data_IF_528383471331
#
_entry.id   IF_528383471331
#
_cell.length_a   1.000
_cell.length_b   1.000
_cell.length_c   1.000
_cell.angle_alpha   90.00
_cell.angle_beta   90.00
_cell.angle_gamma   90.00
#
_symmetry.space_group_name_H-M   'P 1'
#
loop_
_entity.id
_entity.type
_entity.pdbx_description
1 polymer ?
#
# COMPACT_ATOMS: atom_id res chain seq x y z
N UNK A 1 -1.89 -14.74 7.33
CA UNK A 1 -1.77 -14.08 7.21
C UNK A 1 -1.68 -14.13 5.19
N UNK A 2 -1.57 -14.86 4.38
CA UNK A 2 -1.29 -15.00 3.01
C UNK A 2 -2.45 -14.20 2.17
N UNK A 3 -3.79 -15.41 2.82
CA UNK A 3 -5.06 -14.80 2.05
C UNK A 3 -5.80 -12.85 2.47
N UNK A 4 -5.04 -13.02 4.14
CA UNK A 4 -5.49 -11.60 4.08
C UNK A 4 -4.77 -9.97 3.72
N UNK A 5 -3.49 -10.65 3.49
CA UNK A 5 -2.57 -9.39 2.63
C UNK A 5 -2.63 -10.08 1.29
N UNK A 6 -2.63 -10.81 0.53
CA UNK A 6 -2.39 -10.99 -0.75
C UNK A 6 -3.38 -11.56 -1.67
N UNK A 7 -4.91 -11.98 -0.80
CA UNK A 7 -5.48 -12.48 -1.60
C UNK A 7 -6.45 -11.22 -1.38
N UNK A 8 -6.85 -10.71 -0.54
CA UNK A 8 -7.76 -9.34 -0.31
C UNK A 8 -7.11 -8.32 -0.11
N UNK A 9 -6.25 -7.76 0.55
CA UNK A 9 -5.61 -6.78 1.15
C UNK A 9 -5.09 -6.20 -0.36
N UNK A 10 -4.24 -7.13 -1.33
CA UNK A 10 -3.84 -6.83 -2.88
C UNK A 10 -5.01 -6.74 -3.76
N UNK A 11 -6.31 -7.34 -3.95
CA UNK A 11 -7.14 -7.09 -4.63
C UNK A 11 -7.67 -5.52 -4.14
N UNK A 12 -7.74 -5.22 -3.08
CA UNK A 12 -8.35 -3.88 -2.49
C UNK A 12 -7.55 -2.90 -2.81
N UNK A 13 -6.33 -3.25 -2.17
CA UNK A 13 -5.11 -1.72 -2.46
C UNK A 13 -4.98 -1.72 -4.24
N UNK A 14 -4.47 -3.19 -4.68
CA UNK A 14 -4.27 -2.72 -6.27
C UNK A 14 -5.30 -2.52 -7.19
N UNK A 15 -5.90 -2.52 -7.00
CA UNK A 15 -7.55 -2.42 -7.73
C UNK A 15 -7.65 -0.41 -6.96
N UNK A 16 -7.37 0.03 -5.94
CA UNK A 16 -7.47 1.11 -5.69
C UNK A 16 -6.24 2.00 -6.44
N UNK A 17 -4.84 1.21 -6.20
CA UNK A 17 -3.41 1.89 -7.26
C UNK A 17 -4.06 1.49 -8.35
N UNK A 18 -4.12 1.19 -9.52
CA UNK A 18 -4.57 1.12 -10.72
C UNK A 18 -5.22 2.07 -11.16
N UNK A 19 -6.60 2.87 -10.45
CA UNK A 19 -7.72 3.51 -10.25
C UNK A 19 -6.66 4.92 -9.93
N UNK A 20 -6.47 4.75 -8.84
CA UNK A 20 -5.61 6.35 -8.87
C UNK A 20 -4.35 6.96 -9.57
N UNK A 21 -3.69 6.12 -9.95
CA UNK A 21 -2.22 6.43 -10.75
C UNK A 21 -2.71 6.48 -11.79
N UNK A 22 -3.95 6.24 -12.58
CA UNK A 22 -4.38 6.88 -13.60
C UNK A 22 -4.59 8.32 -13.59
N UNK A 23 -4.89 8.16 -12.57
CA UNK A 23 -5.40 10.23 -12.14
C UNK A 23 -4.42 10.98 -12.22
N UNK A 24 -3.14 10.24 -11.18
CA UNK A 24 -1.77 10.88 -10.89
C UNK A 24 -1.26 11.37 -12.35
N UNK A 25 -1.15 10.38 -13.29
CA UNK A 25 -0.23 10.54 -14.17
C UNK A 25 -0.82 11.10 -15.63
N UNK A 26 -2.52 11.19 -15.38
CA UNK A 26 -3.45 11.96 -16.29
C UNK A 26 -3.53 11.06 -17.27
N UNK A 27 -3.40 10.14 -17.39
CA UNK A 27 -3.86 8.92 -18.74
C UNK A 27 -4.75 8.12 -18.58
N UNK A 28 -4.82 7.50 -19.47
CA UNK A 28 -6.09 6.42 -19.89
C UNK A 28 -5.83 5.47 -19.04
N UNK A 29 -6.98 4.74 -17.95
CA UNK A 29 -6.12 3.52 -17.18
C UNK A 29 -6.74 2.11 -18.32
N UNK A 30 -5.90 1.73 -17.31
CA UNK A 30 -6.08 0.18 -18.52
C UNK A 30 -7.42 -0.36 -18.35
N UNK A 31 -7.68 -1.55 -19.37
CA UNK A 31 -9.72 -1.47 -19.74
C UNK A 31 -9.73 -2.86 -19.76
N UNK A 32 -10.54 -3.63 -19.58
CA UNK A 32 -11.34 -4.94 -20.29
C UNK A 32 -9.80 -5.89 -20.25
N UNK A 33 -9.10 -6.35 -21.43
CA UNK A 33 -8.26 -7.33 -21.07
C UNK A 33 -7.64 -7.29 -20.57
N UNK A 34 -6.68 -6.25 -19.68
CA UNK A 34 -5.96 -6.01 -19.36
C UNK A 34 -6.60 -6.44 -17.34
N UNK A 35 -7.78 -6.02 -16.91
CA UNK A 35 -8.08 -6.02 -16.31
C UNK A 35 -8.88 -7.72 -15.93
N UNK A 36 -9.56 -8.12 -16.94
CA UNK A 36 -9.91 -9.65 -16.96
C UNK A 36 -8.88 -10.47 -16.53
N UNK A 37 -7.47 -9.70 -17.63
CA UNK A 37 -6.37 -11.00 -16.86
C UNK A 37 -5.88 -10.77 -15.65
N UNK A 38 -6.14 -9.73 -15.23
CA UNK A 38 -5.57 -9.78 -13.58
C UNK A 38 -6.54 -10.01 -12.63
N UNK A 39 -8.08 -10.24 -12.78
CA UNK A 39 -9.03 -10.79 -12.17
C UNK A 39 -8.88 -12.74 -12.09
N UNK A 40 -8.34 -13.21 -13.24
CA UNK A 40 -7.56 -14.89 -13.63
C UNK A 40 -6.96 -14.84 -13.27
N UNK A 41 -5.27 -14.01 -13.26
CA UNK A 41 -4.33 -14.69 -12.63
C UNK A 41 -4.55 -14.38 -10.73
N UNK A 42 -5.47 -13.46 -9.96
CA UNK A 42 -5.77 -13.75 -9.07
C UNK A 42 -6.57 -15.10 -8.67
N UNK A 43 -7.82 -15.45 -9.62
CA UNK A 43 -8.37 -16.99 -9.42
C UNK A 43 -7.83 -18.11 -9.12
N UNK A 44 -6.30 -17.59 -10.51
CA UNK A 44 -5.41 -18.88 -10.39
C UNK A 44 -4.36 -19.29 -9.20
N UNK A 45 -4.35 -17.53 -8.47
CA UNK A 45 -3.38 -17.81 -7.26
C UNK A 45 -4.63 -18.46 -5.89
N UNK A 46 -5.71 -18.02 -5.86
CA UNK A 46 -6.80 -18.58 -5.24
C UNK A 46 -6.81 -20.30 -5.01
N UNK A 47 -6.74 -20.89 -6.18
CA UNK A 47 -6.96 -21.80 -6.76
C UNK A 47 -5.02 -22.83 -6.40
N UNK A 48 -4.33 -21.98 -6.62
CA UNK A 48 -3.07 -22.50 -5.98
C UNK A 48 -2.95 -22.42 -4.82
N UNK A 49 -3.44 -21.34 -3.61
CA UNK A 49 -3.34 -21.44 -2.43
C UNK A 49 -4.42 -22.66 -1.83
N UNK A 50 -5.00 -23.28 -2.41
CA UNK A 50 -6.56 -23.86 -1.73
C UNK A 50 -6.04 -25.44 -1.86
N UNK A 51 -5.65 -25.39 -3.51
CA UNK A 51 -5.33 -27.07 -3.75
C UNK A 51 -3.56 -27.13 -4.25
N UNK A 52 -3.22 -26.48 -4.06
CA UNK A 52 -1.81 -26.56 -4.61
C UNK A 52 -0.79 -27.30 -3.98
N UNK A 53 -0.95 -27.67 -2.78
CA UNK A 53 -0.48 -28.47 -1.73
C UNK A 53 -0.07 -29.40 -2.57
N UNK A 54 -0.02 -30.26 -3.69
CA UNK A 54 0.20 -31.95 -4.40
C UNK A 54 0.68 -30.96 -5.70
N UNK A 55 0.98 -29.45 -6.00
CA UNK A 55 1.33 -29.41 -7.51
C UNK A 55 3.03 -29.32 -7.25
N UNK A 56 3.99 -29.55 -8.58
CA UNK A 56 5.32 -29.19 -8.62
C UNK A 56 5.50 -27.86 -7.88
N UNK A 57 6.59 -27.31 -7.39
CA UNK A 57 7.10 -26.61 -6.72
C UNK A 57 6.92 -25.40 -7.81
N UNK A 58 7.33 -25.23 -8.93
CA UNK A 58 7.49 -24.04 -10.06
C UNK A 58 5.98 -23.80 -10.51
N UNK A 59 5.23 -24.51 -10.28
CA UNK A 59 3.55 -24.18 -11.19
C UNK A 59 3.03 -23.55 -9.36
N UNK A 60 3.28 -24.30 -8.28
CA UNK A 60 2.86 -23.55 -7.05
C UNK A 60 3.44 -22.00 -6.96
N UNK A 61 4.38 -21.54 -7.27
CA UNK A 61 5.09 -20.88 -7.09
C UNK A 61 4.95 -19.43 -7.97
N UNK A 62 5.07 -19.97 -9.25
CA UNK A 62 4.12 -19.24 -10.49
C UNK A 62 2.72 -18.81 -10.41
N UNK A 63 2.16 -19.65 -9.76
CA UNK A 63 0.39 -19.12 -9.76
C UNK A 63 0.61 -18.24 -8.47
N UNK A 64 1.04 -18.46 -7.45
CA UNK A 64 1.40 -17.36 -6.92
C UNK A 64 1.89 -16.07 -6.82
N UNK A 65 2.69 -15.90 -7.49
CA UNK A 65 3.26 -14.78 -7.89
C UNK A 65 2.73 -13.66 -8.97
N UNK A 66 2.01 -14.62 -10.23
CA UNK A 66 1.51 -13.92 -11.08
C UNK A 66 0.95 -12.86 -11.23
N UNK A 67 -0.51 -12.85 -9.96
CA UNK A 67 -0.95 -11.40 -9.75
C UNK A 67 -0.39 -10.70 -9.43
N UNK A 68 0.35 -10.85 -8.39
CA UNK A 68 1.12 -9.58 -7.88
C UNK A 68 2.42 -8.88 -8.88
N UNK A 69 3.08 -9.66 -9.44
CA UNK A 69 3.59 -9.10 -10.17
C UNK A 69 2.92 -8.82 -11.62
N UNK A 70 2.29 -9.14 -12.15
CA UNK A 70 1.45 -8.26 -13.04
C UNK A 70 1.02 -6.65 -12.48
N UNK A 71 0.37 -7.00 -11.89
CA UNK A 71 -0.06 -5.82 -11.17
C UNK A 71 1.19 -4.72 -10.85
N UNK A 72 1.92 -5.01 -9.87
CA UNK A 72 3.44 -4.49 -9.60
C UNK A 72 4.05 -4.21 -10.91
N UNK A 73 4.12 -4.82 -12.19
CA UNK A 73 4.78 -4.36 -13.37
C UNK A 73 3.81 -3.25 -14.15
N UNK A 74 2.42 -3.47 -13.85
CA UNK A 74 1.62 -2.72 -14.71
C UNK A 74 1.71 -1.03 -13.93
N UNK A 75 1.70 -0.91 -12.98
CA UNK A 75 2.28 0.35 -11.76
C UNK A 75 3.15 1.31 -12.17
N UNK A 76 4.82 -0.06 -11.76
CA UNK A 76 5.92 0.55 -11.97
C UNK A 76 6.07 0.81 -13.54
N UNK A 77 5.56 0.74 -14.60
CA UNK A 77 5.68 0.75 -15.84
C UNK A 77 4.54 1.92 -16.21
N UNK A 78 3.67 2.53 -15.99
CA UNK A 78 2.78 3.32 -16.02
C UNK A 78 2.95 4.82 -15.10
N UNK A 79 3.92 4.36 -13.84
CA UNK A 79 4.63 5.33 -13.05
C UNK A 79 6.23 6.05 -14.06
N UNK A 80 6.74 5.19 -14.50
CA UNK A 80 7.95 5.55 -14.64
C UNK A 80 8.01 6.00 -16.65
N UNK A 81 7.01 5.49 -17.10
CA UNK A 81 6.43 6.13 -18.55
C UNK A 81 5.95 7.32 -18.46
N UNK A 82 5.33 7.89 -17.61
CA UNK A 82 4.55 8.70 -17.21
C UNK A 82 4.96 9.84 -16.59
N UNK A 83 6.06 9.58 -15.84
CA UNK A 83 6.87 10.39 -14.57
C UNK A 83 6.75 11.78 -15.14
N UNK A 84 6.62 12.25 -15.97
CA UNK A 84 6.31 14.16 -16.37
C UNK A 84 5.94 14.55 -16.55
N UNK A 85 4.32 13.76 -16.25
CA UNK A 85 3.08 13.96 -15.76
C UNK A 85 2.65 13.79 -14.71
N UNK A 86 3.46 13.55 -13.68
CA UNK A 86 3.28 13.31 -12.50
C UNK A 86 3.02 14.12 -11.69
N UNK A 87 1.29 14.53 -11.05
CA UNK A 87 1.08 15.83 -10.10
C UNK A 87 1.79 15.19 -8.92
N UNK A 88 2.46 14.39 -8.29
CA UNK A 88 2.82 14.34 -7.02
C UNK A 88 4.14 13.79 -7.06
N UNK A 89 5.29 14.11 -6.69
CA UNK A 89 6.66 13.94 -6.57
C UNK A 89 7.01 12.88 -6.27
N UNK A 90 6.07 12.82 -4.64
CA UNK A 90 6.08 11.53 -3.88
C UNK A 90 5.82 10.42 -4.31
N UNK A 91 5.29 10.03 -5.74
CA UNK A 91 5.20 8.76 -6.21
C UNK A 91 6.71 7.86 -6.32
N UNK A 92 7.67 8.68 -6.43
CA UNK A 92 8.24 7.42 -6.27
C UNK A 92 8.89 6.68 -4.86
N UNK A 93 8.09 7.13 -4.43
CA UNK A 93 7.80 5.79 -2.96
C UNK A 93 7.33 4.53 -3.63
N UNK A 94 6.40 4.83 -4.32
CA UNK A 94 5.77 3.27 -4.95
C UNK A 94 7.13 2.26 -5.59
N UNK A 95 7.81 3.58 -6.53
CA UNK A 95 8.65 2.59 -6.96
C UNK A 95 9.70 1.78 -6.16
N UNK A 96 9.61 2.02 -4.80
CA UNK A 96 10.10 1.01 -3.82
C UNK A 96 9.57 -0.06 -3.41
N UNK A 97 8.19 0.53 -2.97
CA UNK A 97 6.99 -0.28 -2.12
C UNK A 97 6.67 -1.43 -2.83
N UNK A 98 6.07 -1.16 -4.14
CA UNK A 98 5.51 -2.21 -4.76
C UNK A 98 6.92 -3.41 -4.91
N UNK A 99 7.71 -2.78 -5.17
CA UNK A 99 8.79 -4.61 -5.41
C UNK A 99 9.17 -5.23 -3.91
N UNK A 100 9.16 -4.39 -3.11
CA UNK A 100 9.15 -5.03 -1.53
C UNK A 100 8.27 -5.58 -1.33
N UNK A 101 6.47 -5.21 -1.99
CA UNK A 101 5.62 -6.07 -1.69
C UNK A 101 6.03 -7.55 -2.22
N UNK A 102 6.40 -7.61 -3.06
CA UNK A 102 6.86 -9.14 -4.08
C UNK A 102 7.67 -9.59 -2.94
N UNK A 103 8.93 -8.78 -2.57
CA UNK A 103 10.27 -9.76 -1.29
C UNK A 103 9.43 -10.43 -0.06
N UNK A 104 8.39 -9.42 0.44
CA UNK A 104 7.50 -9.69 1.18
C UNK A 104 6.69 -10.73 1.05
N UNK A 105 6.23 -11.41 -0.20
CA UNK A 105 5.14 -11.95 -0.78
C UNK A 105 6.37 -13.63 -0.65
N UNK A 106 7.67 -13.23 -1.26
CA UNK A 106 8.18 -14.82 -1.33
C UNK A 106 8.69 -14.85 0.40
N UNK A 107 9.05 -14.20 1.06
CA UNK A 107 9.35 -14.68 2.62
C UNK A 107 8.21 -15.47 3.31
N UNK A 108 6.85 -14.61 2.61
CA UNK A 108 6.00 -15.27 3.29
C UNK A 108 5.46 -16.76 3.16
N UNK A 109 5.88 -16.95 1.88
CA UNK A 109 5.35 -18.43 1.08
C UNK A 109 6.44 -19.43 1.64
N UNK A 110 7.21 -18.98 2.15
CA UNK A 110 9.18 -19.51 2.55
C UNK A 110 8.38 -19.91 4.15
N UNK A 111 8.30 -20.97 4.14
CA UNK A 111 8.21 -22.11 5.81
C UNK A 111 9.42 -20.95 6.62
N UNK A 112 10.03 -21.35 6.46
CA UNK A 112 11.21 -20.62 7.28
C UNK A 112 11.20 -18.84 7.67
N UNK A 113 10.80 -18.22 6.45
CA UNK A 113 10.70 -16.99 7.23
C UNK A 113 9.48 -16.64 6.93
N UNK A 114 8.15 -17.28 6.88
CA UNK A 114 6.90 -16.62 6.98
C UNK A 114 6.53 -15.59 7.91
N UNK A 115 7.31 -15.46 9.40
CA UNK A 115 6.81 -14.80 10.11
C UNK A 115 7.80 -13.29 9.98
N UNK A 116 8.83 -13.33 9.33
CA UNK A 116 9.41 -11.87 8.58
C UNK A 116 8.88 -10.96 7.49
N UNK A 117 8.03 -12.13 6.56
CA UNK A 117 7.42 -12.07 5.48
C UNK A 117 5.66 -11.54 5.70
N UNK A 118 5.04 -12.04 6.63
CA UNK A 118 4.22 -11.35 7.21
C UNK A 118 4.17 -10.36 8.19
N UNK A 119 5.17 -10.29 9.08
CA UNK A 119 5.38 -8.79 9.53
C UNK A 119 5.89 -7.95 8.84
N UNK A 120 6.87 -8.02 8.03
CA UNK A 120 7.06 -7.16 6.60
C UNK A 120 5.73 -6.27 5.64
N UNK A 121 4.49 -8.04 5.55
CA UNK A 121 3.75 -7.34 5.09
C UNK A 121 3.05 -6.69 5.29
N UNK A 122 3.01 -6.84 7.08
CA UNK A 122 1.98 -5.46 7.76
C UNK A 122 2.68 -3.87 7.83
N UNK A 123 3.69 -3.98 7.63
CA UNK A 123 4.33 -2.55 7.72
C UNK A 123 4.62 -2.49 6.30
N UNK A 124 4.13 -2.61 4.93
CA UNK A 124 3.99 -2.17 3.44
C UNK A 124 2.57 -1.66 3.31
N UNK A 125 2.18 -2.35 4.13
CA UNK A 125 0.07 -2.01 4.14
C UNK A 125 0.09 -0.72 4.56
N UNK A 126 0.58 -0.72 6.00
CA UNK A 126 0.54 0.20 7.12
C UNK A 126 1.32 1.45 6.18
N UNK A 127 2.28 0.98 6.02
CA UNK A 127 2.85 2.53 5.12
C UNK A 127 2.16 3.30 3.72
N UNK A 128 1.82 1.99 3.17
CA UNK A 128 0.66 1.93 1.72
C UNK A 128 -0.64 2.94 2.29
N UNK A 129 -1.36 2.84 3.30
CA UNK A 129 -2.35 2.88 3.56
C UNK A 129 -1.93 4.41 4.35
N UNK A 130 -1.05 4.94 4.73
CA UNK A 130 -0.38 5.96 5.37
C UNK A 130 -0.10 7.33 4.25
N UNK A 131 0.37 6.86 3.37
CA UNK A 131 0.48 7.64 2.10
C UNK A 131 -0.92 8.00 1.63
N UNK A 132 -2.08 6.81 1.40
CA UNK A 132 -2.94 7.17 0.84
C UNK A 132 -4.21 7.76 1.84
N UNK A 133 -4.34 7.98 2.83
CA UNK A 133 -4.89 8.27 4.14
C UNK A 133 -4.78 10.00 3.72
N UNK A 134 -3.28 10.51 3.94
CA UNK A 134 -2.80 11.38 3.78
C UNK A 134 -3.37 12.12 3.07
N UNK A 135 -2.83 11.71 1.59
CA UNK A 135 -3.59 12.33 0.33
C UNK A 135 -5.55 12.57 0.23
N UNK A 136 -6.55 11.16 0.62
CA UNK A 136 -7.47 11.17 0.50
C UNK A 136 -7.94 12.34 1.36
N UNK A 137 -7.29 11.96 2.89
CA UNK A 137 -7.65 13.16 3.82
C UNK A 137 -7.70 14.82 2.96
N UNK A 138 -6.80 15.22 2.66
CA UNK A 138 -6.37 16.14 2.85
C UNK A 138 -7.36 16.99 1.33
N UNK A 139 -7.59 15.44 0.52
CA UNK A 139 -8.73 16.12 -0.85
C UNK A 139 -10.51 16.09 -0.55
N UNK A 140 -10.56 15.60 0.55
CA UNK A 140 -11.69 15.19 1.18
C UNK A 140 -12.04 16.52 1.94
N UNK A 141 -10.93 17.01 3.13
CA UNK A 141 -11.72 18.43 3.58
C UNK A 141 -11.92 19.42 3.00
N UNK A 142 -10.69 19.52 1.82
CA UNK A 142 -10.74 21.03 0.70
C UNK A 142 -11.68 20.77 0.27
N UNK A 143 -12.42 19.71 -0.67
CA UNK A 143 -13.42 19.64 -1.64
C UNK A 143 -15.19 19.55 -0.57
N UNK A 144 -15.08 19.06 0.54
CA UNK A 144 -16.48 18.93 1.33
C UNK A 144 -16.26 20.20 2.36
N UNK A 145 -15.22 20.50 2.98
CA UNK A 145 -15.30 21.68 3.78
C UNK A 145 -14.46 23.02 3.42
N UNK A 146 -14.10 22.75 2.14
CA UNK A 146 -13.28 23.99 2.01
C UNK A 146 -12.47 24.64 2.54
N UNK A 147 -11.96 23.89 3.40
CA UNK A 147 -10.62 24.10 4.58
C UNK A 147 -9.54 23.52 3.89
N UNK A 148 -8.14 24.49 3.53
CA UNK A 148 -7.36 24.64 3.20
C UNK A 148 -6.33 23.88 4.54
N UNK A 149 -5.91 22.53 4.47
CA UNK A 149 -5.05 22.26 5.51
C UNK A 149 -3.62 22.14 6.07
N UNK A 150 -3.02 23.00 7.47
CA UNK A 150 -2.17 23.20 7.29
C UNK A 150 -0.98 21.57 6.74
N UNK A 151 0.15 21.90 6.07
CA UNK A 151 0.50 21.06 5.44
C UNK A 151 1.90 21.28 6.04
N UNK A 152 2.00 20.27 6.83
CA UNK A 152 3.96 20.29 6.93
C UNK A 152 4.70 18.92 6.63
N UNK A 153 5.42 19.86 5.24
CA UNK A 153 6.19 18.58 5.01
C UNK A 153 7.67 17.88 5.14
N UNK A 154 7.88 18.51 6.68
CA UNK A 154 8.90 17.75 7.88
C UNK A 154 8.41 16.55 8.13
N UNK A 155 6.64 17.22 8.34
CA UNK A 155 6.35 16.04 9.38
C UNK A 155 5.74 15.12 8.64
N UNK A 156 5.56 14.79 7.72
CA UNK A 156 4.63 14.21 6.48
C UNK A 156 5.72 13.14 6.26
N UNK A 157 7.37 13.58 5.83
CA UNK A 157 8.17 12.93 5.66
C UNK A 157 8.90 12.03 6.66
N UNK A 158 8.81 12.64 8.35
CA UNK A 158 8.95 11.91 9.26
C UNK A 158 7.96 10.50 9.35
N UNK A 159 7.20 10.71 9.47
CA UNK A 159 6.19 9.75 9.03
C UNK A 159 6.32 8.64 7.71
N UNK A 160 6.48 9.12 6.87
CA UNK A 160 7.01 8.23 5.81
C UNK A 160 7.82 7.28 6.28
N UNK A 161 9.47 7.97 6.93
CA UNK A 161 10.54 7.45 6.88
C UNK A 161 10.44 6.73 8.11
N UNK A 162 9.60 7.10 9.08
CA UNK A 162 9.28 6.46 10.44
C UNK A 162 8.36 4.87 10.02
N UNK A 163 7.80 5.05 8.83
CA UNK A 163 6.47 3.31 8.64
C UNK A 163 7.47 3.39 7.67
N UNK A 164 8.35 3.67 6.95
CA UNK A 164 9.81 2.79 6.06
C UNK A 164 10.55 1.99 6.82
N UNK A 165 11.01 2.27 7.97
CA UNK A 165 11.75 1.77 8.77
C UNK A 165 10.82 0.51 9.22
N UNK A 166 10.12 1.00 10.01
CA UNK A 166 9.03 -0.15 10.83
C UNK A 166 8.80 -1.49 9.26
N UNK A 167 9.02 -1.26 7.94
CA UNK A 167 8.82 -2.33 7.68
C UNK A 167 9.63 -3.74 7.59
N UNK A 168 10.68 -2.93 8.18
CA UNK A 168 11.99 -4.17 8.57
C UNK A 168 12.16 -4.42 10.20
N UNK A 169 10.84 -4.18 10.82
CA UNK A 169 10.85 -4.25 12.13
C UNK A 169 11.31 -6.03 12.40
N UNK A 170 10.86 -7.02 11.60
CA UNK A 170 11.12 -8.34 11.85
C UNK A 170 12.85 -8.27 12.30
N UNK A 171 13.30 -7.35 11.40
CA UNK A 171 15.51 -7.69 11.81
C UNK A 171 15.53 -6.38 13.07
N UNK A 172 14.88 -5.85 13.63
CA UNK A 172 14.91 -5.09 14.64
C UNK A 172 15.26 -5.16 16.10
N UNK A 173 15.95 -4.74 16.96
CA UNK A 173 15.49 -5.01 18.34
C UNK A 173 14.38 -4.54 18.77
N UNK A 174 13.74 -5.11 19.59
CA UNK A 174 12.09 -5.17 19.84
C UNK A 174 12.03 -3.89 21.05
N UNK A 175 12.65 -3.40 21.77
CA UNK A 175 12.82 -2.40 22.30
C UNK A 175 12.76 -1.39 21.26
N UNK A 176 13.97 -0.76 19.91
CA UNK A 176 13.61 -0.27 18.97
C UNK A 176 12.28 -0.17 18.28
N UNK A 177 11.93 -1.52 17.87
CA UNK A 177 10.42 -2.03 17.21
C UNK A 177 9.35 -0.95 17.85
N UNK A 178 9.36 -0.90 19.34
CA UNK A 178 8.60 -0.56 19.52
C UNK A 178 8.38 1.00 19.96
N UNK A 179 9.69 1.60 20.47
CA UNK A 179 10.09 2.66 20.44
C UNK A 179 9.75 3.59 19.21
N UNK A 180 10.20 2.77 18.04
CA UNK A 180 9.53 3.68 16.49
C UNK A 180 8.12 3.07 16.32
N UNK A 181 7.77 2.22 16.72
CA UNK A 181 6.12 2.38 16.91
C UNK A 181 5.41 3.52 17.62
N UNK A 182 6.14 3.88 19.16
CA UNK A 182 5.24 5.18 19.41
C UNK A 182 5.42 6.23 19.39
N UNK A 183 6.81 6.32 18.79
CA UNK A 183 6.93 7.60 17.85
C UNK A 183 6.31 8.02 16.94
N UNK A 184 5.91 7.28 16.22
CA UNK A 184 5.07 6.91 14.68
C UNK A 184 3.74 7.32 15.35
N UNK A 185 3.13 6.89 16.31
CA UNK A 185 1.89 7.21 16.89
C UNK A 185 1.52 8.03 17.33
N UNK A 186 2.85 8.82 17.95
CA UNK A 186 2.43 10.41 18.42
C UNK A 186 2.54 11.21 17.37
N UNK A 187 3.47 11.10 16.06
CA UNK A 187 3.86 11.75 14.97
C UNK A 187 2.41 12.05 14.20
N UNK A 188 1.62 10.63 13.90
CA UNK A 188 -0.13 10.77 13.55
C UNK A 188 -0.77 11.30 14.23
N UNK A 189 -1.15 11.25 15.74
CA UNK A 189 -1.76 12.20 16.74
C UNK A 189 -1.76 13.52 16.30
N UNK A 190 -0.56 13.86 16.26
CA UNK A 190 -0.06 15.53 16.14
C UNK A 190 -0.69 15.37 14.66
N UNK A 191 -0.27 14.94 13.46
CA UNK A 191 -0.59 15.00 12.41
C UNK A 191 -2.38 15.17 12.13
N UNK A 192 -3.20 14.17 13.34
CA UNK A 192 -4.63 14.01 12.64
C UNK A 192 -5.08 15.48 13.40
N UNK A 193 -4.04 16.01 14.93
CA UNK A 193 -4.75 17.37 15.34
C UNK A 193 -4.78 18.85 14.09
N UNK A 194 -3.87 18.26 13.22
CA UNK A 194 -4.11 19.81 11.81
C UNK A 194 -4.85 19.37 10.97
N UNK A 195 -5.29 17.95 10.68
CA UNK A 195 -6.47 18.04 9.74
C UNK A 195 -7.93 18.49 10.22
N UNK A 196 -8.01 19.01 11.64
CA UNK A 196 -9.30 19.85 12.19
C UNK A 196 -10.38 18.73 11.99
N UNK A 197 -10.17 17.46 13.02
CA UNK A 197 -11.11 16.73 13.20
C UNK A 197 -12.46 17.33 13.55
N UNK A 198 -12.58 18.57 14.61
CA UNK A 198 -13.50 19.58 15.14
C UNK A 198 -14.70 19.89 14.08
N UNK A 199 -14.02 20.11 12.88
CA UNK A 199 -14.95 20.69 11.85
C UNK A 199 -15.78 19.58 11.89
N UNK A 200 -15.69 18.06 10.91
CA UNK A 200 -16.32 17.04 11.04
C UNK A 200 -17.21 16.98 12.18
N UNK A 201 -17.18 16.88 13.46
CA UNK A 201 -18.25 17.28 14.46
C UNK A 201 -18.93 17.61 14.44
N UNK A 202 -18.88 19.06 14.73
CA UNK A 202 -19.67 20.43 14.16
C UNK A 202 -20.66 20.45 13.33
N UNK A 203 -20.48 19.93 12.35
CA UNK A 203 -21.58 19.34 11.09
C UNK A 203 -22.43 18.39 11.73
N UNK A 204 -21.99 17.41 12.23
CA UNK A 204 -23.01 16.31 12.48
C UNK A 204 -23.77 16.73 13.81
N UNK A 205 -23.55 17.72 14.18
CA UNK A 205 -24.24 18.83 15.50
C UNK A 205 -25.99 19.18 14.95
N UNK A 206 -25.46 19.89 13.15
CA UNK A 206 -26.32 20.53 12.51
C UNK A 206 -27.30 19.44 11.50
N UNK A 207 -26.92 18.45 11.62
CA UNK A 207 -27.13 17.40 10.71
C UNK A 207 -28.48 16.45 11.33
#
# INVERSE_FOLDING_TARGET
AHEMFFGFGWAVLGGFLLTATKNWVQVRGYHWTALVGLALAWCVERIGMAWGGGWPAELFWLSNLVFLACIVAMLLTTLVRYRRQDSFADNYFFLLVLPAFLAAKLLLLSEAHFADGATMSLGLFRMAFLVMLERTLTQFMKGVFQVDILRRPRLDLAIKLGAAFLVFQAWLPSALAVALLAILVALLMYRFSCWRPDLGLRRLELA
#
